data_IF_230185245808
#
_entry.id   IF_230185245808
#
_cell.length_a   1.000
_cell.length_b   1.000
_cell.length_c   1.000
_cell.angle_alpha   90.00
_cell.angle_beta   90.00
_cell.angle_gamma   90.00
#
_symmetry.space_group_name_H-M   'P 1'
#
loop_
_entity.id
_entity.type
_entity.pdbx_description
1 polymer ?
#
# COMPACT_ATOMS: atom_id res chain seq x y z
N UNK A 1 -36.81 -39.04 5.78
CA UNK A 1 -36.91 -37.72 4.62
C UNK A 1 -36.75 -37.56 3.20
N UNK A 2 -37.51 -37.49 2.86
CA UNK A 2 -37.81 -38.10 0.90
C UNK A 2 -36.40 -37.65 0.43
N UNK A 3 -35.92 -38.16 -0.51
CA UNK A 3 -34.71 -37.97 -1.66
C UNK A 3 -34.99 -36.75 -2.30
N UNK A 4 -36.12 -36.58 -2.50
CA UNK A 4 -36.44 -35.54 -3.68
C UNK A 4 -36.07 -33.99 -2.75
N UNK A 5 -36.31 -33.67 -1.68
CA UNK A 5 -36.33 -32.67 -0.26
C UNK A 5 -34.45 -33.10 -0.26
N UNK A 6 -34.00 -33.59 0.22
CA UNK A 6 -32.41 -34.24 -0.14
C UNK A 6 -31.71 -33.40 -1.34
N UNK A 7 -32.43 -33.63 -2.63
CA UNK A 7 -31.76 -33.30 -3.58
C UNK A 7 -32.29 -31.61 -3.60
N UNK A 8 -33.26 -30.96 -2.92
CA UNK A 8 -33.21 -29.47 -3.42
C UNK A 8 -32.85 -29.06 -2.02
N UNK A 9 -32.63 -29.32 -1.30
CA UNK A 9 -31.28 -28.74 -0.30
C UNK A 9 -30.11 -28.81 -0.84
N UNK A 10 -29.40 -29.69 -1.64
CA UNK A 10 -28.26 -29.58 -1.62
C UNK A 10 -28.08 -28.64 -3.61
N UNK A 11 -29.20 -28.39 -3.95
CA UNK A 11 -29.35 -27.48 -5.06
C UNK A 11 -28.96 -26.19 -4.70
N UNK A 12 -30.18 -26.02 -3.51
CA UNK A 12 -30.26 -24.52 -3.00
C UNK A 12 -28.30 -23.73 -2.31
N UNK A 13 -28.28 -25.13 -1.83
CA UNK A 13 -26.70 -25.00 -1.60
C UNK A 13 -25.64 -24.88 -2.31
N UNK A 14 -25.80 -25.48 -3.54
CA UNK A 14 -24.77 -24.70 -4.90
C UNK A 14 -24.83 -23.76 -5.47
N UNK A 15 -26.17 -23.46 -5.56
CA UNK A 15 -26.58 -22.58 -6.58
C UNK A 15 -26.58 -21.08 -5.39
N UNK A 16 -26.60 -20.63 -3.75
CA UNK A 16 -25.81 -19.95 -3.10
C UNK A 16 -24.49 -19.95 -3.32
N UNK A 17 -23.78 -20.78 -3.10
CA UNK A 17 -22.24 -21.00 -2.98
C UNK A 17 -21.85 -20.44 -4.59
N UNK A 18 -22.28 -20.78 -5.84
CA UNK A 18 -22.11 -20.16 -7.09
C UNK A 18 -21.95 -18.54 -6.97
N UNK A 19 -23.40 -18.12 -6.27
CA UNK A 19 -23.64 -16.51 -6.46
C UNK A 19 -22.30 -15.73 -5.24
N UNK A 20 -21.91 -16.56 -4.52
CA UNK A 20 -20.85 -16.32 -3.45
C UNK A 20 -19.50 -16.46 -4.55
N UNK A 21 -19.07 -17.15 -4.79
CA UNK A 21 -18.03 -16.93 -5.43
C UNK A 21 -17.91 -16.14 -7.12
N UNK A 22 -19.15 -16.12 -7.67
CA UNK A 22 -18.87 -15.02 -8.53
C UNK A 22 -18.50 -13.58 -8.25
N UNK A 23 -19.45 -13.27 -6.85
CA UNK A 23 -19.45 -11.90 -6.43
C UNK A 23 -17.80 -11.87 -5.72
N UNK A 24 -17.32 -12.60 -5.18
CA UNK A 24 -16.29 -12.38 -5.04
C UNK A 24 -14.88 -12.29 -6.21
N UNK A 25 -14.97 -13.01 -7.22
CA UNK A 25 -13.86 -12.99 -8.17
C UNK A 25 -14.40 -11.80 -9.12
N UNK A 26 -16.25 -11.27 -8.88
CA UNK A 26 -15.95 -10.11 -9.60
C UNK A 26 -15.95 -9.08 -9.50
N UNK A 27 -15.74 -8.33 -8.20
CA UNK A 27 -14.78 -7.59 -7.43
C UNK A 27 -13.58 -7.22 -7.46
N UNK A 28 -12.79 -7.75 -8.56
CA UNK A 28 -11.87 -7.36 -9.36
C UNK A 28 -11.59 -5.90 -9.51
N UNK A 29 -10.95 -5.38 -8.34
CA UNK A 29 -10.63 -3.62 -8.80
C UNK A 29 -10.37 -3.56 -10.01
N UNK A 30 -10.51 -2.41 -10.43
CA UNK A 30 -9.60 -1.89 -11.47
C UNK A 30 -8.59 -2.51 -11.84
N UNK A 31 -8.37 -3.24 -13.29
CA UNK A 31 -6.80 -4.10 -13.62
C UNK A 31 -5.66 -2.74 -13.74
N UNK A 32 -5.71 -1.39 -13.93
CA UNK A 32 -4.91 -0.36 -13.66
C UNK A 32 -5.09 0.22 -12.14
N UNK A 33 -5.78 -0.53 -10.88
CA UNK A 33 -5.93 0.19 -9.67
C UNK A 33 -5.04 -0.74 -8.83
N UNK A 34 -4.61 0.52 -7.58
CA UNK A 34 -3.46 -0.60 -6.25
C UNK A 34 -4.57 -1.54 -5.76
N UNK A 35 -3.84 -2.79 -5.51
CA UNK A 35 -4.84 -3.86 -5.34
C UNK A 35 -5.10 -3.79 -3.37
N UNK A 36 -5.96 -3.49 -2.88
CA UNK A 36 -6.49 -3.18 -1.43
C UNK A 36 -5.24 -3.65 -0.71
N UNK A 37 -4.85 -4.66 -1.04
CA UNK A 37 -3.77 -5.75 0.23
C UNK A 37 -2.38 -5.15 -0.06
N UNK A 38 -1.94 -4.48 -1.71
CA UNK A 38 -0.61 -4.14 -1.68
C UNK A 38 -0.41 -2.51 -1.26
N UNK A 39 -1.54 -1.91 -1.33
CA UNK A 39 -1.52 -0.35 -0.16
C UNK A 39 -1.68 -1.60 1.02
N UNK A 40 -2.24 -1.67 2.00
CA UNK A 40 -2.06 -2.12 3.43
C UNK A 40 -0.28 -2.68 3.43
N UNK A 41 -0.08 -3.75 2.89
CA UNK A 41 1.39 -4.00 3.27
C UNK A 41 2.38 -3.01 2.52
N UNK A 42 2.08 -2.12 1.67
CA UNK A 42 3.16 -0.75 1.64
C UNK A 42 2.94 -0.28 2.54
N UNK A 43 2.22 0.18 3.57
CA UNK A 43 1.65 1.12 4.77
C UNK A 43 2.65 0.47 6.11
N UNK A 44 2.02 -0.84 6.09
CA UNK A 44 2.86 -1.73 7.50
C UNK A 44 4.45 -1.22 6.77
N UNK A 45 4.98 -1.72 6.12
CA UNK A 45 6.70 -1.80 6.05
C UNK A 45 7.10 -0.59 5.88
N UNK A 46 6.12 0.80 5.21
CA UNK A 46 6.86 2.20 5.74
C UNK A 46 6.54 2.22 7.34
N UNK A 47 5.91 2.04 7.59
CA UNK A 47 5.63 2.46 9.06
C UNK A 47 6.68 2.14 9.93
N UNK A 48 6.94 0.62 9.57
CA UNK A 48 7.99 -0.21 10.50
C UNK A 48 9.34 0.30 10.07
N UNK A 49 9.80 1.17 8.99
CA UNK A 49 11.13 1.60 8.38
C UNK A 49 11.05 2.84 9.47
N UNK A 50 10.09 3.68 9.48
CA UNK A 50 9.84 4.90 10.04
C UNK A 50 10.01 4.59 11.62
N UNK A 51 9.43 3.72 12.21
CA UNK A 51 9.96 3.00 13.54
C UNK A 51 11.24 3.25 13.68
N UNK A 52 11.75 2.59 12.82
CA UNK A 52 13.35 1.92 12.95
C UNK A 52 14.50 2.87 12.36
N UNK A 53 13.71 3.95 12.02
CA UNK A 53 15.11 5.24 11.09
C UNK A 53 15.33 6.41 11.81
N UNK A 54 16.28 7.02 11.34
CA UNK A 54 16.63 8.09 12.32
C UNK A 54 16.85 9.24 11.01
N UNK A 55 17.11 10.77 11.34
CA UNK A 55 17.30 11.75 10.49
C UNK A 55 16.23 11.91 9.18
N UNK A 56 14.60 11.32 9.36
CA UNK A 56 13.66 11.25 8.60
C UNK A 56 14.15 13.13 7.36
N UNK A 57 14.08 12.97 6.25
CA UNK A 57 14.06 14.11 5.53
C UNK A 57 12.76 13.94 4.55
N UNK A 58 12.41 14.89 4.53
CA UNK A 58 11.14 15.09 3.27
C UNK A 58 11.21 15.91 2.34
N UNK A 59 10.98 15.00 1.55
CA UNK A 59 10.80 16.46 -0.25
C UNK A 59 9.40 15.59 -0.39
N UNK A 60 9.05 16.66 -1.57
CA UNK A 60 7.53 16.85 -2.14
C UNK A 60 7.44 15.12 -2.40
N UNK A 61 8.65 14.46 -3.65
CA UNK A 61 8.03 13.65 -4.24
C UNK A 61 9.23 12.03 -3.91
N UNK A 62 10.09 12.78 -2.77
CA UNK A 62 11.14 11.61 -2.16
C UNK A 62 10.97 11.86 -0.48
N UNK A 63 11.42 10.63 -0.09
CA UNK A 63 11.59 10.52 1.48
C UNK A 63 12.90 9.74 1.79
N UNK A 64 13.84 10.55 2.52
CA UNK A 64 14.95 9.98 2.68
C UNK A 64 15.44 9.45 4.61
N UNK A 65 16.31 8.93 4.71
CA UNK A 65 16.68 8.56 6.27
C UNK A 65 17.98 7.35 6.03
N UNK A 66 18.24 7.85 7.93
CA UNK A 66 19.30 6.56 8.04
C UNK A 66 18.18 5.46 8.80
N UNK A 67 18.42 4.74 8.37
CA UNK A 67 18.14 3.10 9.60
C UNK A 67 18.95 2.57 10.21
N UNK A 68 18.47 1.71 11.15
CA UNK A 68 18.93 1.05 12.12
C UNK A 68 20.61 0.72 12.06
N UNK A 69 20.74 0.47 10.50
CA UNK A 69 22.44 -0.27 10.76
C UNK A 69 23.14 0.79 10.25
N UNK A 70 22.76 1.96 10.12
CA UNK A 70 23.63 3.26 10.01
C UNK A 70 23.73 3.59 8.47
N UNK A 71 22.65 3.09 7.20
CA UNK A 71 22.84 3.30 5.79
C UNK A 71 21.94 3.71 5.69
N UNK A 72 22.19 5.01 4.76
CA UNK A 72 21.03 5.88 3.81
C UNK A 72 20.31 5.29 3.11
N UNK A 73 18.90 5.24 3.20
CA UNK A 73 17.69 4.85 2.08
C UNK A 73 16.86 5.74 1.68
N UNK A 74 16.69 5.42 0.83
CA UNK A 74 15.49 6.56 -0.14
C UNK A 74 14.13 6.00 -0.42
N UNK A 75 13.01 6.61 -0.47
CA UNK A 75 11.63 5.90 -1.07
C UNK A 75 11.46 7.45 -2.05
N UNK A 76 11.32 6.77 -3.52
CA UNK A 76 10.90 8.09 -4.39
C UNK A 76 10.04 7.20 -5.42
N UNK A 77 9.25 8.23 -6.13
CA UNK A 77 8.47 7.75 -7.06
C UNK A 77 9.23 7.66 -8.34
N UNK A 78 9.00 6.84 -8.97
CA UNK A 78 9.68 6.59 -10.40
C UNK A 78 9.09 5.48 -11.43
N UNK A 79 8.76 6.52 -12.26
CA UNK A 79 7.69 6.11 -13.38
C UNK A 79 6.45 5.76 -12.76
N UNK A 80 5.90 4.61 -12.75
CA UNK A 80 4.65 4.12 -12.22
C UNK A 80 4.96 3.14 -11.02
N UNK A 81 5.63 3.20 -10.27
CA UNK A 81 6.02 2.68 -8.82
C UNK A 81 7.05 3.35 -8.11
N UNK A 82 6.45 2.82 -6.46
CA UNK A 82 7.17 3.55 -5.60
C UNK A 82 8.49 2.78 -5.48
N UNK A 83 9.96 2.82 -5.68
CA UNK A 83 10.61 2.05 -5.01
C UNK A 83 11.43 2.71 -4.07
N UNK A 84 12.29 1.95 -3.14
CA UNK A 84 13.38 2.06 -2.11
C UNK A 84 15.06 1.87 -2.41
N UNK A 85 15.47 2.31 -2.22
CA UNK A 85 17.11 2.44 -2.65
C UNK A 85 18.16 2.55 -1.30
N UNK A 86 18.87 1.44 -1.18
CA UNK A 86 19.74 1.33 -0.03
C UNK A 86 21.19 2.05 -0.65
N UNK A 87 22.21 2.80 -0.02
CA UNK A 87 22.91 3.49 -0.61
C UNK A 87 23.48 3.68 -2.10
N UNK A 88 22.05 3.33 -2.83
CA UNK A 88 22.15 3.58 -4.63
C UNK A 88 22.64 2.10 -5.23
N UNK A 89 22.87 1.16 -4.59
CA UNK A 89 23.32 -0.36 -4.98
C UNK A 89 22.42 -1.31 -5.06
N UNK A 90 20.92 -0.60 -4.39
CA UNK A 90 20.17 -1.68 -3.84
C UNK A 90 18.57 -1.09 -5.27
N UNK A 91 17.63 -1.95 -4.98
CA UNK A 91 16.48 -1.44 -5.86
C UNK A 91 15.27 -2.35 -5.56
N UNK A 92 14.67 -1.94 -4.44
CA UNK A 92 13.14 -2.72 -3.92
C UNK A 92 11.94 -1.94 -4.30
N UNK A 93 11.03 -2.75 -5.10
CA UNK A 93 9.53 -1.75 -5.53
C UNK A 93 8.90 -2.21 -4.12
N UNK A 94 8.52 -1.12 -3.83
CA UNK A 94 7.09 -1.42 -2.58
C UNK A 94 6.15 -1.08 -3.41
N UNK A 95 5.86 -0.77 -4.14
CA UNK A 95 4.39 -0.75 -5.08
C UNK A 95 4.20 0.02 -5.97
N UNK A 96 3.27 -0.99 -7.52
CA UNK A 96 3.10 -0.41 -8.29
C UNK A 96 1.87 -0.07 -8.64
N UNK A 97 1.69 0.78 -10.21
CA UNK A 97 0.52 1.09 -10.48
C UNK A 97 0.53 2.77 -10.09
N UNK A 98 1.41 3.18 -9.44
CA UNK A 98 1.26 4.81 -8.90
C UNK A 98 1.72 5.91 -9.44
N UNK A 99 0.58 6.82 -10.17
CA UNK A 99 0.67 7.96 -10.89
C UNK A 99 1.36 8.55 -10.16
N UNK A 100 0.77 9.55 -9.05
CA UNK A 100 2.27 10.31 -8.27
C UNK A 100 1.87 9.94 -6.65
N UNK A 101 3.01 10.65 -5.74
CA UNK A 101 3.48 10.40 -4.72
C UNK A 101 3.59 11.71 -4.39
N UNK A 102 3.28 12.22 -3.33
CA UNK A 102 3.96 13.36 -2.43
C UNK A 102 3.61 12.85 -0.70
N UNK A 103 4.86 13.73 -0.21
CA UNK A 103 4.70 13.89 0.97
C UNK A 103 4.07 15.09 1.38
N UNK A 104 3.43 14.83 2.71
CA UNK A 104 2.70 16.50 3.47
C UNK A 104 3.72 16.21 5.10
N UNK A 105 4.15 16.97 5.39
CA UNK A 105 4.80 17.25 7.24
C UNK A 105 3.13 17.84 7.45
N UNK A 106 2.64 17.37 8.69
CA UNK A 106 1.54 17.18 9.72
C UNK A 106 2.00 17.37 11.23
N UNK A 107 1.16 17.95 11.81
CA UNK A 107 1.78 17.86 13.46
C UNK A 107 1.47 16.68 13.52
N UNK A 108 3.36 16.44 14.63
CA UNK A 108 3.44 15.08 14.90
C UNK A 108 3.35 13.57 13.82
N UNK A 109 3.83 14.27 12.11
CA UNK A 109 3.86 13.33 11.71
C UNK A 109 4.22 13.28 10.18
N UNK A 110 3.48 12.42 9.42
CA UNK A 110 3.71 12.87 7.82
C UNK A 110 2.69 12.23 7.13
N UNK A 111 2.04 13.01 6.40
CA UNK A 111 0.74 12.32 5.08
C UNK A 111 1.28 12.21 4.38
N UNK A 112 1.23 10.93 3.62
CA UNK A 112 1.34 10.59 2.37
C UNK A 112 0.16 9.94 1.58
N UNK A 113 0.47 11.01 0.75
CA UNK A 113 -0.81 11.02 -0.82
C UNK A 113 -0.51 10.40 -1.74
N UNK A 114 -1.10 8.81 -2.66
CA UNK A 114 -0.93 8.63 -3.59
C UNK A 114 -1.81 8.41 -4.63
N UNK A 115 -1.73 8.71 -6.32
CA UNK A 115 -2.81 8.66 -6.87
C UNK A 115 -2.68 7.23 -7.63
N UNK A 116 -3.38 6.64 -7.40
CA UNK A 116 -2.79 5.45 -8.83
C UNK A 116 -3.44 5.67 -10.31
N UNK A 117 -2.37 4.31 -11.11
CA UNK A 117 -2.85 4.95 -12.38
C UNK A 117 -4.59 4.95 -12.63
N UNK A 118 -5.08 4.11 -12.31
CA UNK A 118 -6.74 4.33 -12.00
C UNK A 118 -7.31 5.51 -11.66
N UNK A 119 -6.52 6.38 -11.25
CA UNK A 119 -7.04 7.79 -10.72
C UNK A 119 -7.77 7.84 -9.33
N UNK A 120 -7.56 6.55 -8.39
CA UNK A 120 -8.02 6.78 -6.99
C UNK A 120 -6.73 6.97 -6.02
N UNK A 121 -7.69 8.39 -5.00
CA UNK A 121 -6.35 8.95 -4.33
C UNK A 121 -6.79 7.58 -2.62
N UNK A 122 -5.63 7.47 -2.42
CA UNK A 122 -5.12 6.73 -1.05
C UNK A 122 -4.27 7.46 -0.48
N UNK A 123 -4.91 8.09 1.03
CA UNK A 123 -4.49 8.53 2.16
C UNK A 123 -3.58 7.98 3.07
N UNK A 124 -2.35 8.19 3.88
CA UNK A 124 -2.01 7.75 5.22
C UNK A 124 -1.15 8.69 6.11
N UNK A 125 -1.84 9.06 7.16
CA UNK A 125 -0.71 9.47 7.86
C UNK A 125 -0.21 8.93 9.19
N UNK A 126 1.31 8.85 9.04
CA UNK A 126 2.24 7.95 9.65
C UNK A 126 2.70 9.28 11.10
N UNK A 127 2.03 9.27 12.23
CA UNK A 127 2.35 9.49 13.69
C UNK A 127 3.52 9.06 14.10
N UNK A 128 4.34 10.53 14.36
CA UNK A 128 5.88 9.69 14.74
C UNK A 128 6.09 10.90 15.71
N UNK A 129 6.64 10.75 16.49
CA UNK A 129 7.38 11.90 18.27
C UNK A 129 8.64 12.10 17.57
N UNK A 130 9.25 11.77 16.44
CA UNK A 130 10.67 12.14 16.05
C UNK A 130 10.73 13.56 15.68
N UNK A 131 11.82 13.99 15.45
CA UNK A 131 12.02 15.29 15.08
C UNK A 131 12.54 14.79 13.42
N UNK A 132 11.09 16.19 12.37
CA UNK A 132 11.15 15.49 10.77
C UNK A 132 12.03 17.13 10.53
N UNK A 133 12.98 16.94 9.20
CA UNK A 133 13.62 17.76 9.02
C UNK A 133 13.09 18.14 7.77
N UNK A 134 12.56 19.07 7.38
CA UNK A 134 11.82 19.68 5.74
C UNK A 134 13.54 20.49 5.27
N UNK A 135 13.67 20.15 4.10
CA UNK A 135 15.01 20.77 3.12
C UNK A 135 14.08 21.15 1.95
#
# INVERSE_FOLDING_TARGET
MNMLLTFFIYSFIISTLTIIFHFLISHSQHPEDLRPFEWELFIIQLHREFKESSNITIQDTELTFTNNTGQHVSINHYKNLIRRQIADRGHEILLLKVKTMTFHQVDRGIQLSIISEAGKVYTYTFRTYKELVKV
#
